data_IF_439856594294
#
_entry.id   IF_439856594294
#
_cell.length_a   1.000
_cell.length_b   1.000
_cell.length_c   1.000
_cell.angle_alpha   90.00
_cell.angle_beta   90.00
_cell.angle_gamma   90.00
#
_symmetry.space_group_name_H-M   'P 1'
#
loop_
_entity.id
_entity.type
_entity.pdbx_description
1 polymer ?
#
# COMPACT_ATOMS: atom_id res chain seq x y z
N UNK A 1 0.91 -13.49 -41.93
CA UNK A 1 0.13 -12.44 -41.16
C UNK A 1 1.31 -12.34 -40.08
N UNK A 2 1.88 -10.89 -40.03
CA UNK A 2 2.28 -10.66 -38.96
C UNK A 2 2.46 -10.38 -37.93
N UNK A 3 2.00 -10.46 -36.65
CA UNK A 3 1.67 -9.96 -35.19
C UNK A 3 2.78 -8.87 -35.09
N UNK A 4 1.98 -7.28 -35.32
CA UNK A 4 2.59 -6.27 -34.84
C UNK A 4 2.51 -6.49 -33.03
N UNK A 5 3.60 -6.89 -32.41
CA UNK A 5 4.12 -6.63 -31.18
C UNK A 5 4.30 -5.44 -31.46
N UNK A 6 2.89 -4.73 -30.73
CA UNK A 6 3.09 -3.37 -30.25
C UNK A 6 3.80 -3.12 -28.96
N UNK A 7 5.20 -2.66 -29.19
CA UNK A 7 6.44 -2.06 -28.20
C UNK A 7 5.47 -1.28 -26.83
N UNK A 8 5.89 -1.99 -25.69
CA UNK A 8 5.12 -1.08 -24.67
C UNK A 8 5.94 0.29 -24.71
N UNK A 9 5.71 1.45 -24.44
CA UNK A 9 6.51 2.86 -24.17
C UNK A 9 7.64 2.56 -22.66
N UNK A 10 8.31 3.70 -22.86
CA UNK A 10 8.85 3.68 -21.32
C UNK A 10 7.58 4.02 -20.15
N UNK A 11 6.60 4.68 -20.24
CA UNK A 11 5.58 4.98 -19.28
C UNK A 11 4.71 4.25 -18.79
N UNK A 12 4.46 3.44 -20.12
CA UNK A 12 3.61 1.81 -19.53
C UNK A 12 4.48 1.31 -19.09
N UNK A 13 5.44 1.04 -19.38
CA UNK A 13 6.01 -0.04 -18.23
C UNK A 13 6.64 0.57 -17.27
N UNK A 14 6.72 1.98 -16.90
CA UNK A 14 7.01 2.31 -15.30
C UNK A 14 5.51 1.95 -14.91
N UNK A 15 4.91 2.41 -15.41
CA UNK A 15 3.37 2.59 -14.80
C UNK A 15 3.14 0.91 -14.26
N UNK A 16 3.52 0.08 -15.30
CA UNK A 16 3.18 -1.40 -15.13
C UNK A 16 3.92 -1.79 -13.72
N UNK A 17 5.54 -1.50 -13.84
CA UNK A 17 6.33 -2.32 -12.55
C UNK A 17 6.32 -1.35 -11.29
N UNK A 18 5.67 -0.21 -11.00
CA UNK A 18 4.91 -0.08 -9.77
C UNK A 18 4.05 -0.86 -9.48
N UNK A 19 3.29 -0.43 -10.59
CA UNK A 19 1.95 -1.79 -10.21
C UNK A 19 1.92 -3.12 -9.18
N UNK A 20 2.71 -3.55 -10.35
CA UNK A 20 3.02 -5.13 -10.25
C UNK A 20 4.40 -5.07 -8.44
N UNK A 21 5.20 -4.32 -8.64
CA UNK A 21 5.48 -4.11 -7.35
C UNK A 21 4.94 -4.49 -5.99
N UNK A 22 4.06 -3.44 -5.86
CA UNK A 22 2.92 -3.01 -5.40
C UNK A 22 2.41 -4.01 -4.70
N UNK A 23 2.03 -4.52 -5.82
CA UNK A 23 0.94 -6.64 -5.48
C UNK A 23 1.77 -7.12 -4.88
N UNK A 24 3.24 -7.11 -5.62
CA UNK A 24 4.06 -8.20 -4.58
C UNK A 24 4.07 -7.74 -3.51
N UNK A 25 4.65 -6.74 -3.17
CA UNK A 25 4.52 -6.62 -2.00
C UNK A 25 3.51 -6.59 -0.75
N UNK A 26 2.02 -6.64 -1.40
CA UNK A 26 0.88 -6.81 -0.62
C UNK A 26 1.11 -8.18 -0.29
N UNK A 27 1.12 -9.21 -1.31
CA UNK A 27 1.22 -10.52 -1.48
C UNK A 27 1.96 -11.22 -0.09
N UNK A 28 3.31 -10.38 -0.24
CA UNK A 28 3.90 -10.65 0.65
C UNK A 28 3.58 -10.54 2.28
N UNK A 29 2.82 -9.01 2.03
CA UNK A 29 2.31 -8.77 3.57
C UNK A 29 1.60 -9.79 3.93
N UNK A 30 0.25 -10.04 2.98
CA UNK A 30 -0.40 -11.29 3.29
C UNK A 30 0.15 -12.53 3.64
N UNK A 31 1.33 -12.96 2.68
CA UNK A 31 1.85 -14.14 3.46
C UNK A 31 2.11 -14.57 4.51
N UNK A 32 3.10 -13.47 5.39
CA UNK A 32 3.54 -13.22 7.05
C UNK A 32 2.66 -13.23 7.92
N UNK A 33 1.36 -12.36 7.33
CA UNK A 33 0.19 -11.83 8.39
C UNK A 33 -1.02 -12.67 8.56
N UNK A 34 -1.42 -13.44 7.63
CA UNK A 34 -2.53 -14.44 7.35
C UNK A 34 -2.33 -15.34 8.14
N UNK A 35 -1.09 -16.18 8.22
CA UNK A 35 -0.71 -17.19 9.46
C UNK A 35 -0.96 -16.69 10.54
N UNK A 36 -1.23 -15.70 11.28
CA UNK A 36 -1.11 -15.20 12.60
C UNK A 36 -2.98 -15.17 13.27
N UNK A 37 -2.51 -15.50 14.41
CA UNK A 37 -4.16 -15.41 15.41
C UNK A 37 -4.17 -13.65 15.37
N UNK A 38 -5.39 -13.62 15.91
CA UNK A 38 -5.86 -12.39 16.04
C UNK A 38 -5.15 -11.80 17.20
N UNK A 39 -4.93 -12.69 18.31
CA UNK A 39 -3.81 -11.66 19.15
C UNK A 39 -2.54 -11.92 18.82
N UNK A 40 -1.71 -12.38 18.39
CA UNK A 40 -0.64 -12.42 17.15
C UNK A 40 -0.85 -10.70 16.02
N UNK A 41 -1.64 -10.75 15.39
CA UNK A 41 -2.03 -9.98 14.69
C UNK A 41 -1.73 -8.39 15.35
N UNK A 42 -2.63 -7.98 16.18
CA UNK A 42 -3.02 -7.21 16.93
C UNK A 42 -1.74 -6.75 18.62
N UNK A 43 -0.60 -7.69 18.70
CA UNK A 43 0.40 -7.57 20.04
C UNK A 43 0.55 -6.69 19.46
N UNK A 44 1.90 -6.01 20.47
CA UNK A 44 2.64 -4.70 20.37
C UNK A 44 3.80 -5.42 20.85
N UNK A 45 4.78 -6.39 20.44
CA UNK A 45 5.62 -6.83 21.00
C UNK A 45 6.91 -5.89 21.57
N UNK A 46 6.91 -4.45 20.90
CA UNK A 46 7.82 -3.71 20.97
C UNK A 46 7.13 -2.20 21.85
N UNK A 47 7.66 -1.37 22.71
CA UNK A 47 7.12 -0.63 23.39
C UNK A 47 7.90 0.41 23.78
N UNK A 48 7.93 1.69 22.83
CA UNK A 48 6.74 2.42 22.11
C UNK A 48 6.74 1.61 20.70
N UNK A 49 5.54 1.19 20.24
CA UNK A 49 5.27 -0.07 18.67
C UNK A 49 4.05 -0.03 18.65
N UNK A 50 4.10 -0.60 17.28
CA UNK A 50 2.99 -0.93 16.16
C UNK A 50 2.45 -2.24 16.07
N UNK A 51 0.85 -2.98 16.21
CA UNK A 51 1.08 -4.28 16.08
C UNK A 51 1.69 -4.42 14.46
N UNK A 52 1.23 -5.43 13.82
CA UNK A 52 1.08 -5.86 12.66
C UNK A 52 -0.47 -5.31 11.59
N UNK A 53 -1.31 -5.54 12.78
CA UNK A 53 -2.50 -5.23 12.43
C UNK A 53 -2.55 -3.89 11.98
N UNK A 54 -1.85 -2.59 13.04
CA UNK A 54 -1.85 -1.31 12.94
C UNK A 54 -1.00 -0.72 11.36
N UNK A 55 -0.09 -1.66 11.49
CA UNK A 55 1.00 -1.51 9.89
C UNK A 55 0.16 -1.58 8.92
N UNK A 56 -0.61 -2.71 8.71
CA UNK A 56 -1.56 -2.94 7.41
C UNK A 56 -3.13 -2.04 7.28
N UNK A 57 -3.24 -1.39 8.34
CA UNK A 57 -4.35 -0.28 8.67
C UNK A 57 -3.60 0.98 8.40
N UNK A 58 -2.65 0.93 8.48
CA UNK A 58 -1.77 2.46 7.87
C UNK A 58 -1.26 2.47 6.20
N UNK A 59 -0.88 1.27 6.16
CA UNK A 59 -0.53 0.85 4.51
C UNK A 59 -1.81 1.05 3.90
N UNK A 60 -3.41 0.62 4.06
CA UNK A 60 -4.42 0.81 3.68
C UNK A 60 -4.64 2.07 3.51
N UNK A 61 -4.87 2.89 4.59
CA UNK A 61 -5.04 4.57 4.47
C UNK A 61 -4.12 5.51 3.93
N UNK A 62 -2.73 5.25 3.80
CA UNK A 62 -1.81 6.02 2.91
C UNK A 62 -2.37 5.61 1.73
N UNK A 63 -2.33 4.88 1.14
CA UNK A 63 -2.60 3.95 -0.68
C UNK A 63 -4.15 4.88 -0.60
N UNK A 64 -5.18 4.66 0.28
CA UNK A 64 -6.08 5.16 -0.13
C UNK A 64 -6.27 6.93 0.18
N UNK A 65 -5.53 7.49 0.85
CA UNK A 65 -5.61 8.86 1.18
C UNK A 65 -4.96 9.12 -0.48
N UNK A 66 -3.59 9.41 -1.04
CA UNK A 66 -2.70 9.86 -1.57
C UNK A 66 -2.91 9.36 -2.68
N UNK A 67 -3.24 8.34 -3.34
CA UNK A 67 -3.60 7.90 -4.40
C UNK A 67 -4.93 8.04 -4.51
N UNK A 68 -5.92 6.74 -3.56
CA UNK A 68 -7.33 6.91 -3.83
C UNK A 68 -7.77 8.33 -3.79
N UNK A 69 -7.71 8.96 -2.74
CA UNK A 69 -8.34 10.38 -2.73
C UNK A 69 -7.84 11.15 -3.39
N UNK A 70 -6.73 11.70 -3.29
CA UNK A 70 -5.81 13.24 -3.92
C UNK A 70 -5.51 12.51 -5.44
N UNK A 71 -5.41 11.74 -6.08
CA UNK A 71 -5.02 11.59 -7.27
C UNK A 71 -6.92 11.11 -7.94
N UNK A 72 -7.24 10.18 -7.85
CA UNK A 72 -8.23 9.20 -8.09
C UNK A 72 -9.97 10.00 -7.60
N UNK A 73 -9.87 11.01 -6.91
CA UNK A 73 -11.04 11.05 -6.34
C UNK A 73 -11.80 10.40 -6.14
N UNK A 74 -11.81 9.40 -4.76
CA UNK A 74 -12.25 8.46 -4.77
C UNK A 74 -13.38 9.00 -3.29
N UNK A 75 -13.09 10.23 -2.96
CA UNK A 75 -13.91 10.49 -1.61
C UNK A 75 -13.17 10.20 -0.06
N UNK A 76 -12.49 9.76 -0.24
CA UNK A 76 -11.70 8.72 0.74
C UNK A 76 -11.20 9.95 1.73
N UNK A 77 -11.72 9.75 2.75
CA UNK A 77 -11.13 10.87 4.47
C UNK A 77 -10.54 9.50 5.15
N UNK A 78 -8.93 9.99 5.20
CA UNK A 78 -8.45 9.32 5.87
C UNK A 78 -8.56 9.42 7.84
N UNK A 79 -8.25 8.41 8.65
CA UNK A 79 -8.37 9.06 10.34
C UNK A 79 -7.03 8.08 10.40
N UNK A 80 -6.16 8.72 10.47
CA UNK A 80 -5.00 8.61 10.61
C UNK A 80 -4.44 7.71 12.11
N UNK A 81 -5.49 8.91 12.74
CA UNK A 81 -4.90 8.63 14.07
C UNK A 81 -5.43 6.86 14.34
N UNK A 82 -6.63 6.72 14.23
CA UNK A 82 -7.30 5.48 14.02
C UNK A 82 -6.53 4.31 13.58
N UNK A 83 -5.65 4.64 12.50
CA UNK A 83 -4.82 3.59 12.00
C UNK A 83 -3.82 3.12 13.27
N UNK A 84 -3.35 4.15 14.50
CA UNK A 84 -2.08 3.28 15.06
C UNK A 84 -3.32 2.72 16.51
N UNK A 85 -4.01 3.61 16.73
CA UNK A 85 -4.92 3.65 18.31
C UNK A 85 -6.18 2.57 17.81
N UNK A 86 -5.87 1.99 17.05
CA UNK A 86 -7.69 0.79 16.59
C UNK A 86 -7.68 0.31 17.97
N UNK A 87 -8.82 0.50 19.03
CA UNK A 87 -9.66 0.00 20.01
C UNK A 87 -10.50 -1.44 19.89
N UNK A 88 -10.70 -0.94 18.46
CA UNK A 88 -12.01 -1.99 17.92
C UNK A 88 -11.19 -2.79 16.56
N UNK A 89 -10.50 -3.65 16.70
CA UNK A 89 -9.72 -4.15 15.30
C UNK A 89 -11.16 -4.54 14.29
N UNK A 90 -11.12 -4.67 12.66
CA UNK A 90 -12.06 -4.73 11.90
C UNK A 90 -11.72 -6.40 12.18
N UNK A 91 -12.55 -6.88 11.39
CA UNK A 91 -12.40 -8.55 11.59
C UNK A 91 -11.68 -8.86 10.74
N UNK A 92 -10.55 -9.86 10.68
CA UNK A 92 -9.11 -10.14 9.77
C UNK A 92 -9.61 -10.39 8.11
N UNK A 93 -11.06 -10.60 8.00
CA UNK A 93 -11.45 -10.61 6.31
C UNK A 93 -11.26 -9.49 6.01
N UNK A 94 -12.01 -8.73 6.67
CA UNK A 94 -11.68 -7.28 6.41
C UNK A 94 -10.96 -6.02 6.23
N UNK A 95 -9.54 -6.58 7.27
CA UNK A 95 -8.22 -6.18 6.93
C UNK A 95 -7.52 -6.60 5.84
N UNK A 96 -7.90 -7.75 5.71
CA UNK A 96 -7.20 -8.25 3.93
C UNK A 96 -7.84 -7.46 3.20
N UNK A 97 -9.23 -7.69 2.94
CA UNK A 97 -9.97 -6.70 1.86
C UNK A 97 -9.92 -5.68 1.31
N UNK A 98 -9.79 -4.63 2.71
CA UNK A 98 -9.38 -3.46 2.83
C UNK A 98 -8.21 -3.05 1.90
N UNK A 99 -7.14 -3.99 2.50
CA UNK A 99 -5.64 -3.75 1.58
C UNK A 99 -6.09 -3.97 0.10
N UNK A 100 -6.48 -4.94 -0.28
CA UNK A 100 -6.18 -5.42 -1.38
C UNK A 100 -6.98 -4.37 -2.23
N UNK A 101 -8.25 -4.07 -1.80
CA UNK A 101 -9.39 -2.60 -2.41
C UNK A 101 -8.59 -1.35 -2.63
N UNK A 102 -7.28 -1.18 -1.62
CA UNK A 102 -6.48 -0.22 -1.58
C UNK A 102 -5.84 -0.28 -2.74
N UNK A 103 -4.68 -1.66 -3.22
CA UNK A 103 -4.03 -1.96 -3.74
C UNK A 103 -4.43 -1.88 -5.34
N UNK A 104 -5.70 -2.23 -5.55
CA UNK A 104 -6.58 -2.50 -6.92
C UNK A 104 -6.90 -0.66 -7.06
N UNK A 105 -7.14 0.00 -5.93
CA UNK A 105 -7.42 1.35 -6.42
C UNK A 105 -6.49 1.64 -6.85
N UNK A 106 -4.85 1.59 -6.20
CA UNK A 106 -3.87 2.53 -6.65
C UNK A 106 -3.80 1.92 -8.33
N UNK A 107 -3.98 0.48 -8.79
CA UNK A 107 -3.41 0.10 -10.12
C UNK A 107 -4.63 1.04 -11.09
N UNK A 108 -6.30 0.80 -10.69
CA UNK A 108 -6.94 1.57 -11.83
C UNK A 108 -6.79 3.28 -11.76
N UNK A 109 -6.35 3.80 -10.77
CA UNK A 109 -5.57 5.10 -10.80
C UNK A 109 -4.45 5.58 -11.74
N UNK A 110 -3.39 4.70 -11.37
CA UNK A 110 -2.41 4.79 -12.53
C UNK A 110 -2.09 4.03 -13.73
N UNK A 111 -2.92 3.24 -14.04
CA UNK A 111 -3.24 3.19 -15.54
C UNK A 111 -4.63 4.15 -16.50
N UNK A 112 -5.22 4.87 -15.77
CA UNK A 112 -5.78 6.12 -15.77
C UNK A 112 -4.90 7.44 -16.23
N UNK A 113 -3.54 7.39 -15.54
CA UNK A 113 -2.74 8.62 -15.92
C UNK A 113 -2.12 8.69 -17.19
N UNK A 114 -2.32 10.14 -17.86
CA UNK A 114 -1.08 10.67 -18.86
C UNK A 114 0.15 10.51 -18.62
N UNK A 115 0.86 10.94 -19.32
CA UNK A 115 2.51 10.90 -19.07
C UNK A 115 2.57 12.63 -18.16
N UNK A 116 1.74 13.42 -19.17
CA UNK A 116 1.82 14.74 -18.40
C UNK A 116 1.30 14.50 -16.79
N UNK A 117 0.62 13.83 -16.47
CA UNK A 117 0.09 13.39 -15.09
C UNK A 117 1.02 13.07 -14.17
N UNK A 118 1.20 12.53 -14.85
CA UNK A 118 2.83 11.77 -14.06
C UNK A 118 3.85 12.81 -13.54
N UNK A 119 4.04 13.42 -14.54
CA UNK A 119 5.19 14.86 -14.63
C UNK A 119 4.31 15.92 -13.63
N UNK A 120 3.37 16.16 -13.69
CA UNK A 120 2.48 17.13 -12.94
C UNK A 120 2.62 17.23 -11.16
N UNK A 121 3.13 18.43 -10.52
CA UNK A 121 3.09 18.60 -9.21
C UNK A 121 2.20 17.63 -8.45
N UNK A 122 2.27 16.26 -7.83
CA UNK A 122 1.24 15.90 -6.37
C UNK A 122 0.84 16.77 -5.63
N UNK A 123 -0.63 17.00 -5.42
CA UNK A 123 -1.75 17.73 -4.55
C UNK A 123 -0.40 18.23 -2.99
N UNK A 124 0.25 17.02 -3.06
CA UNK A 124 1.33 17.41 -1.59
C UNK A 124 2.57 17.89 -2.06
N UNK A 125 3.34 18.88 -1.61
CA UNK A 125 4.03 19.42 -2.83
C UNK A 125 5.43 18.27 -2.24
N UNK A 126 5.57 18.24 -0.64
CA UNK A 126 6.36 17.69 -0.23
C UNK A 126 6.55 15.91 -1.18
N UNK A 127 5.92 15.77 -1.80
CA UNK A 127 6.34 14.44 -2.97
C UNK A 127 6.59 14.79 -4.29
N UNK A 128 6.87 15.85 -4.66
CA UNK A 128 7.28 16.28 -5.93
C UNK A 128 6.19 16.13 -6.88
N UNK A 129 7.06 15.48 -7.94
CA UNK A 129 5.98 15.22 -9.36
C UNK A 129 5.14 13.67 -8.87
N UNK A 130 3.96 13.74 -9.01
CA UNK A 130 3.09 12.44 -8.90
C UNK A 130 4.28 10.98 -9.28
N UNK A 131 4.59 10.92 -10.21
CA UNK A 131 5.58 9.93 -10.33
C UNK A 131 6.40 9.63 -9.02
N UNK A 132 6.99 10.55 -9.00
CA UNK A 132 7.95 10.35 -7.69
C UNK A 132 7.30 10.10 -6.41
N UNK A 133 5.77 10.44 -5.84
CA UNK A 133 5.42 10.11 -5.08
C UNK A 133 4.88 8.50 -5.12
N UNK A 134 4.62 8.04 -6.11
CA UNK A 134 4.03 6.52 -6.48
C UNK A 134 5.26 5.86 -5.98
N UNK A 135 6.54 6.50 -6.43
CA UNK A 135 7.77 5.43 -5.73
C UNK A 135 8.04 5.77 -4.58
N UNK A 136 7.90 6.98 -3.89
CA UNK A 136 7.89 7.22 -2.62
C UNK A 136 6.54 6.17 -1.91
N UNK A 137 5.51 6.04 -2.57
CA UNK A 137 4.13 5.00 -1.29
C UNK A 137 4.71 3.51 -1.85
N UNK A 138 5.47 3.00 -2.91
CA UNK A 138 5.99 1.69 -2.95
C UNK A 138 7.47 1.30 -2.29
N UNK A 139 8.28 2.25 -1.82
CA UNK A 139 9.28 2.50 -1.11
C UNK A 139 8.80 2.20 0.13
N UNK A 140 7.84 2.93 0.62
CA UNK A 140 7.20 3.55 2.02
C UNK A 140 6.36 1.87 2.41
N UNK A 141 5.84 0.94 1.63
CA UNK A 141 4.81 -0.35 1.30
C UNK A 141 5.86 -1.06 1.65
N UNK A 142 7.20 -1.04 0.82
CA UNK A 142 8.01 -1.84 1.18
C UNK A 142 8.97 -1.77 3.16
N UNK A 143 8.96 -0.73 3.19
CA UNK A 143 9.42 -0.41 4.60
C UNK A 143 9.19 -1.14 5.51
N UNK A 144 7.33 -0.93 5.28
CA UNK A 144 6.72 -1.88 6.26
C UNK A 144 6.08 -2.99 6.39
N UNK A 145 6.15 -3.35 5.07
CA UNK A 145 6.55 -5.15 4.96
C UNK A 145 7.96 -5.12 5.64
N UNK A 146 8.96 -4.92 5.65
CA UNK A 146 9.76 -5.70 6.60
C UNK A 146 9.86 -5.33 7.95
N UNK A 147 9.07 -4.18 8.53
CA UNK A 147 8.38 -4.23 9.92
C UNK A 147 8.04 -5.44 10.29
N UNK A 148 7.16 -5.52 9.32
CA UNK A 148 5.91 -6.71 9.51
C UNK A 148 6.40 -7.66 9.39
N UNK A 149 7.79 -8.36 8.38
CA UNK A 149 8.39 -9.28 8.21
C UNK A 149 9.39 -9.56 10.11
N UNK A 150 10.00 -8.13 10.71
CA UNK A 150 10.72 -8.54 11.58
C UNK A 150 9.55 -8.68 12.62
N UNK A 151 8.60 -8.56 12.76
CA UNK A 151 7.16 -8.48 14.28
C UNK A 151 6.55 -9.50 13.95
N UNK A 152 6.45 -10.07 13.21
CA UNK A 152 6.30 -11.91 12.83
C UNK A 152 7.18 -12.25 13.90
N UNK A 153 8.19 -12.54 13.63
CA UNK A 153 9.60 -12.86 14.28
C UNK A 153 9.44 -13.10 15.61
N UNK A 154 8.96 -11.93 16.14
CA UNK A 154 9.27 -11.25 17.44
C UNK A 154 7.24 -11.38 17.96
N UNK A 155 6.63 -11.82 17.55
CA UNK A 155 5.37 -12.12 17.85
C UNK A 155 5.07 -14.09 18.38
N UNK A 156 5.73 -14.52 16.78
CA UNK A 156 6.11 -16.40 17.28
C UNK A 156 7.21 -16.81 17.88
N UNK A 157 7.69 -15.84 18.42
CA UNK A 157 9.15 -16.34 19.15
C UNK A 157 10.21 -16.98 18.16
N UNK A 158 10.40 -16.69 17.17
CA UNK A 158 11.24 -17.79 15.97
C UNK A 158 12.68 -16.89 16.15
#
# INVERSE_FOLDING_TARGET
MSASSTQKTLTQEAKSALCEELEQLRDAVRQLAEPLTDRELWSKPVDPGNSIGHLILHLTGNLNHFVGGQLGKTGYVRDREREFAESRPPARAELFANLDAAVATVRRVVDGLSEAQLLAPHPEAKFGSVYKALMHFVAHFALHRGQISYLVRLVKKV
#
